data_IF_141143472501
#
_entry.id   IF_141143472501
#
_cell.length_a   1.000
_cell.length_b   1.000
_cell.length_c   1.000
_cell.angle_alpha   90.00
_cell.angle_beta   90.00
_cell.angle_gamma   90.00
#
_symmetry.space_group_name_H-M   'P 1'
#
loop_
_entity.id
_entity.type
_entity.pdbx_description
1 polymer ?
#
# COMPACT_ATOMS: atom_id res chain seq x y z
N UNK A 1 10.49 7.16 0.63
CA UNK A 1 9.67 6.69 0.24
C UNK A 1 10.23 5.66 -0.97
N UNK A 2 9.51 4.37 -1.44
CA UNK A 2 10.42 3.85 -2.32
C UNK A 2 9.09 3.09 -2.91
N UNK A 3 8.97 3.03 -4.35
CA UNK A 3 7.63 2.39 -5.35
C UNK A 3 8.34 1.65 -6.17
N UNK A 4 8.03 0.00 -5.76
CA UNK A 4 7.98 -0.94 -7.20
C UNK A 4 7.20 -1.23 -8.10
N UNK A 5 6.94 -0.80 -8.66
CA UNK A 5 5.62 -1.35 -9.88
C UNK A 5 6.27 -2.80 -10.46
N UNK A 6 5.00 -3.48 -10.43
CA UNK A 6 4.70 -4.99 -10.68
C UNK A 6 4.83 -4.42 -12.23
N UNK A 7 5.72 -5.44 -12.87
CA UNK A 7 5.55 -5.60 -13.94
C UNK A 7 5.75 -7.04 -14.76
N UNK A 8 5.19 -8.11 -14.14
CA UNK A 8 4.92 -9.26 -14.83
C UNK A 8 3.10 -9.40 -15.15
N UNK A 9 2.67 -10.07 -16.13
CA UNK A 9 1.25 -9.72 -17.12
C UNK A 9 0.47 -10.15 -15.48
N UNK A 10 0.52 -11.40 -14.72
CA UNK A 10 0.42 -11.90 -13.54
C UNK A 10 0.40 -11.58 -12.09
N UNK A 11 -0.48 -10.49 -11.85
CA UNK A 11 -0.57 -10.25 -10.27
C UNK A 11 -0.57 -11.17 -9.24
N UNK A 12 0.33 -10.98 -8.19
CA UNK A 12 0.12 -12.33 -7.29
C UNK A 12 -1.25 -12.27 -6.35
N UNK A 13 -1.50 -13.23 -5.78
CA UNK A 13 -2.85 -13.24 -5.13
C UNK A 13 -2.24 -12.24 -3.52
N UNK A 14 -3.66 -12.40 -3.34
CA UNK A 14 -3.24 -11.44 -1.70
C UNK A 14 -2.70 -12.84 -0.93
N UNK A 15 -2.99 -13.91 -0.58
CA UNK A 15 -2.53 -15.44 -0.31
C UNK A 15 -0.36 -15.12 0.05
N UNK A 16 -0.24 -14.92 -1.81
CA UNK A 16 0.96 -15.02 -2.23
C UNK A 16 1.76 -13.50 -1.44
N UNK A 17 0.74 -12.73 -1.35
CA UNK A 17 1.41 -11.00 -1.45
C UNK A 17 1.38 -11.32 0.53
N UNK A 18 0.83 -11.86 1.38
CA UNK A 18 0.78 -12.31 2.79
C UNK A 18 2.34 -12.90 3.06
N UNK A 19 2.41 -14.31 1.85
CA UNK A 19 3.65 -14.93 2.37
C UNK A 19 4.89 -14.14 1.93
N UNK A 20 5.25 -13.38 0.97
CA UNK A 20 5.83 -12.38 0.63
C UNK A 20 6.26 -11.43 1.98
N UNK A 21 5.59 -10.86 1.99
CA UNK A 21 5.75 -10.25 3.44
C UNK A 21 6.18 -10.72 4.74
N UNK A 22 5.57 -11.76 5.23
CA UNK A 22 5.97 -12.75 5.92
C UNK A 22 7.10 -13.35 5.89
N UNK A 23 7.90 -13.47 4.45
CA UNK A 23 9.07 -13.58 4.72
C UNK A 23 10.25 -12.37 4.60
N UNK A 24 9.48 -11.32 4.94
CA UNK A 24 10.34 -10.23 5.21
C UNK A 24 10.12 -9.87 6.98
N UNK A 25 9.47 -11.01 7.68
CA UNK A 25 9.77 -10.54 8.91
C UNK A 25 8.52 -9.75 9.57
N UNK A 26 7.70 -9.76 8.58
CA UNK A 26 6.45 -8.55 9.21
C UNK A 26 5.15 -9.39 9.09
N UNK A 27 4.32 -8.72 9.70
CA UNK A 27 2.73 -9.49 9.95
C UNK A 27 1.57 -8.68 9.34
N UNK A 28 1.50 -8.71 8.09
CA UNK A 28 0.85 -8.71 7.01
C UNK A 28 -0.54 -8.90 7.60
N UNK A 29 -1.40 -7.33 6.91
CA UNK A 29 -2.91 -7.75 7.25
C UNK A 29 -3.43 -7.01 6.27
N UNK A 30 -5.01 -7.21 5.75
CA UNK A 30 -5.68 -6.71 4.85
C UNK A 30 -6.07 -5.80 4.58
N UNK A 31 -6.45 -4.48 3.84
CA UNK A 31 -7.29 -3.37 3.90
C UNK A 31 -8.24 -3.25 3.01
N UNK A 32 -9.59 -3.06 3.34
CA UNK A 32 -10.18 -2.99 1.92
C UNK A 32 -11.18 -1.33 1.77
N UNK A 33 -11.51 -0.96 0.80
CA UNK A 33 -11.79 0.30 0.74
C UNK A 33 -13.07 0.50 -0.15
N UNK A 34 -13.75 0.70 -0.21
CA UNK A 34 -14.43 1.10 -0.88
C UNK A 34 -14.01 2.27 -2.26
N UNK A 35 -14.86 2.67 -3.11
CA UNK A 35 -14.58 3.50 -4.23
C UNK A 35 -14.93 5.28 -3.30
N UNK A 36 -13.74 5.98 -4.07
CA UNK A 36 -13.96 7.47 -3.41
C UNK A 36 -13.75 7.42 -1.87
N UNK A 37 -13.55 6.08 -0.97
CA UNK A 37 -13.37 6.56 0.36
C UNK A 37 -11.56 7.26 0.36
N UNK A 38 -11.49 7.88 1.40
CA UNK A 38 -10.49 8.76 1.57
C UNK A 38 -10.00 8.50 2.76
N UNK A 39 -9.14 8.47 3.26
CA UNK A 39 -8.14 8.54 4.24
C UNK A 39 -7.38 10.20 4.06
N UNK A 40 -7.55 11.03 5.41
CA UNK A 40 -7.31 12.37 5.28
C UNK A 40 -5.78 12.34 5.88
N UNK A 41 -4.96 13.62 5.54
CA UNK A 41 -3.44 13.43 6.16
C UNK A 41 -3.34 12.81 7.65
N UNK A 42 -2.36 12.02 7.94
CA UNK A 42 -1.69 11.67 8.80
C UNK A 42 -0.38 10.97 8.52
N UNK A 43 0.12 10.87 9.83
CA UNK A 43 2.02 10.08 10.04
C UNK A 43 1.95 9.46 10.69
N UNK A 44 2.65 7.99 10.85
CA UNK A 44 2.56 7.21 12.08
C UNK A 44 4.03 7.32 12.50
N UNK A 45 4.33 6.95 13.55
CA UNK A 45 5.57 7.24 14.15
C UNK A 45 6.25 5.49 13.74
N UNK A 46 5.60 4.67 12.90
CA UNK A 46 6.45 3.64 12.00
C UNK A 46 6.27 3.73 10.70
N UNK A 47 7.51 2.94 9.75
CA UNK A 47 7.42 3.38 8.32
C UNK A 47 5.82 2.28 7.95
N UNK A 48 5.37 2.15 6.95
CA UNK A 48 4.53 1.37 6.16
C UNK A 48 4.65 0.76 4.94
N UNK A 49 4.07 -0.44 4.71
CA UNK A 49 4.33 -1.58 3.54
C UNK A 49 3.12 -1.75 3.13
N UNK A 50 2.61 -1.05 1.50
CA UNK A 50 1.34 -1.82 1.14
C UNK A 50 1.48 -1.49 -0.13
N UNK A 51 0.96 -3.05 -0.75
CA UNK A 51 0.95 -4.26 -2.36
C UNK A 51 -0.52 -3.87 -2.32
N UNK A 52 -1.04 -3.55 -3.50
CA UNK A 52 -2.47 -3.73 -4.12
C UNK A 52 -2.69 -4.83 -4.26
N UNK A 53 -3.27 -5.66 -4.36
CA UNK A 53 -4.41 -6.54 -4.30
C UNK A 53 -5.09 -6.43 -6.11
N UNK A 54 -6.29 -5.65 -5.51
CA UNK A 54 -6.78 -5.24 -6.86
C UNK A 54 -7.26 -3.53 -6.38
N UNK A 55 -7.60 -3.26 -7.75
CA UNK A 55 -8.02 -2.08 -7.63
C UNK A 55 -6.87 -1.21 -8.16
N UNK A 56 -7.36 0.26 -7.66
CA UNK A 56 -6.64 1.39 -7.81
C UNK A 56 -6.51 2.73 -6.59
N UNK A 57 -5.44 2.47 -6.21
CA UNK A 57 -4.96 4.17 -5.02
C UNK A 57 -4.42 5.17 -5.17
N UNK A 58 -5.13 6.35 -5.26
CA UNK A 58 -4.19 7.36 -5.11
C UNK A 58 -3.41 7.29 -4.10
N UNK A 59 -2.46 7.75 -3.74
CA UNK A 59 -1.52 8.38 -2.83
C UNK A 59 -0.95 9.60 -2.98
N UNK A 60 -1.18 10.76 -2.05
CA UNK A 60 -0.45 12.14 -1.75
C UNK A 60 0.51 11.73 -0.79
N UNK A 61 1.81 11.77 -1.24
CA UNK A 61 2.85 11.87 0.02
C UNK A 61 3.68 13.23 -0.20
N UNK A 62 3.62 13.89 0.97
CA UNK A 62 4.57 14.99 0.89
C UNK A 62 4.25 16.20 -0.19
N UNK A 63 3.12 16.11 -1.17
CA UNK A 63 2.74 16.82 -1.92
C UNK A 63 2.53 16.47 -3.30
N UNK A 64 2.92 15.60 -3.28
CA UNK A 64 3.33 14.34 -4.84
C UNK A 64 2.28 13.11 -4.52
N UNK A 65 1.80 13.47 -6.03
CA UNK A 65 0.96 12.33 -6.45
C UNK A 65 0.96 10.74 -6.73
N UNK A 66 1.15 9.60 -6.36
CA UNK A 66 1.37 8.34 -7.13
C UNK A 66 0.22 7.37 -7.09
N UNK A 67 -0.49 6.92 -8.35
CA UNK A 67 -1.37 6.06 -8.15
C UNK A 67 -0.87 4.64 -8.56
N UNK A 68 -1.17 3.65 -7.57
CA UNK A 68 -1.29 1.95 -7.05
C UNK A 68 -2.10 1.88 -8.13
N UNK A 69 -1.25 0.52 -8.85
CA UNK A 69 -2.25 -0.58 -9.38
C UNK A 69 -1.99 -1.93 -8.96
N UNK A 70 -2.89 -2.98 -9.19
CA UNK A 70 -2.33 -3.84 -8.63
C UNK A 70 -1.19 -4.38 -8.84
N UNK A 71 -0.19 -5.00 -7.75
CA UNK A 71 1.17 -5.30 -7.55
C UNK A 71 2.00 -4.40 -7.20
N UNK A 72 1.39 -3.46 -7.71
CA UNK A 72 2.48 -2.16 -7.31
C UNK A 72 2.91 -2.19 -5.51
N UNK A 73 4.07 -1.79 -4.89
CA UNK A 73 4.48 -1.86 -3.41
C UNK A 73 4.80 -0.48 -3.57
N UNK A 74 4.62 0.15 -2.45
CA UNK A 74 4.41 1.00 -1.55
C UNK A 74 5.31 0.90 0.04
N UNK A 75 6.08 1.71 0.28
CA UNK A 75 6.76 1.65 1.63
C UNK A 75 7.15 3.30 1.35
N UNK A 76 6.31 3.90 2.79
CA UNK A 76 6.23 4.85 3.32
C UNK A 76 7.21 5.04 4.52
N UNK A 77 8.19 5.75 5.05
CA UNK A 77 8.85 5.99 6.10
C UNK A 77 8.14 6.16 6.81
N UNK A 78 8.55 6.38 8.55
CA UNK A 78 8.16 6.73 9.34
C UNK A 78 7.99 8.06 9.84
N UNK A 79 6.65 8.52 9.87
CA UNK A 79 7.06 10.26 10.25
C UNK A 79 6.38 10.87 9.00
N UNK A 80 6.21 10.20 7.75
CA UNK A 80 5.70 11.37 6.80
C UNK A 80 3.96 10.84 6.61
N UNK A 81 4.30 12.75 6.19
CA UNK A 81 2.46 12.95 6.08
C UNK A 81 2.36 12.57 4.96
N UNK A 82 0.85 12.26 4.47
CA UNK A 82 0.67 11.23 3.56
C UNK A 82 -1.32 11.31 3.34
N UNK A 83 -2.05 11.01 2.40
CA UNK A 83 -3.21 10.32 2.24
C UNK A 83 -3.45 9.83 1.46
N UNK A 84 -4.83 9.01 1.08
CA UNK A 84 -4.76 8.07 0.18
C UNK A 84 -6.35 8.24 0.06
N UNK A 85 -6.48 8.04 -1.16
CA UNK A 85 -7.81 7.83 -1.61
C UNK A 85 -8.51 6.47 -2.69
N UNK A 86 -9.45 6.08 -2.44
CA UNK A 86 -10.21 4.76 -3.66
C UNK A 86 -10.31 5.08 -5.06
N UNK A 87 -9.49 5.13 -5.93
CA UNK A 87 -10.17 5.34 -7.24
C UNK A 87 -11.23 4.67 -7.27
N UNK A 88 -11.29 2.94 -7.23
CA UNK A 88 -12.38 2.09 -7.26
C UNK A 88 -12.15 1.26 -5.67
N UNK A 89 -12.97 0.14 -5.99
CA UNK A 89 -12.75 -0.71 -4.68
C UNK A 89 -11.73 -1.04 -4.62
N UNK A 90 -10.89 -1.26 -3.38
CA UNK A 90 -9.58 -1.56 -2.92
C UNK A 90 -9.47 -2.84 -2.50
N UNK A 91 -8.88 -3.98 -2.26
CA UNK A 91 -8.43 -4.62 -1.62
C UNK A 91 -6.62 -4.90 -1.67
N UNK A 92 -6.04 -4.13 -0.24
CA UNK A 92 -4.60 -3.96 -0.22
C UNK A 92 -3.98 -4.83 1.23
N UNK A 93 -2.69 -5.60 0.59
CA UNK A 93 -1.78 -6.46 1.58
C UNK A 93 -1.11 -4.86 2.59
N UNK A 94 -1.19 -4.85 3.59
CA UNK A 94 -0.11 -4.10 4.33
C UNK A 94 0.66 -4.53 5.53
N UNK A 95 1.71 -3.67 5.91
CA UNK A 95 2.07 -3.89 6.99
C UNK A 95 2.98 -2.65 7.86
N UNK A 96 3.16 -3.17 9.11
CA UNK A 96 4.12 -2.08 9.86
C UNK A 96 5.58 -2.53 10.12
N UNK A 97 6.32 -1.74 9.68
CA UNK A 97 7.73 -1.73 10.07
C UNK A 97 8.27 -0.93 11.31
N UNK A 98 9.18 -1.58 12.52
CA UNK A 98 9.53 -0.70 13.30
C UNK A 98 10.68 -0.43 12.83
N UNK A 99 10.70 0.77 13.67
CA UNK A 99 12.31 1.85 12.89
C UNK A 99 13.74 1.07 13.83
#
# INVERSE_FOLDING_TARGET
>A
MIITRWQAPLVPSREQLHMILESEGLEPFDENYEAQMKVSDHRHPFAEVRIIVSGEMLFNISGNQFLLRPGDRLEIPANTKHTHTAQSPVVCVCAQRAI
#
